data_IF_995683060526
#
_entry.id   IF_995683060526
#
_cell.length_a   1.000
_cell.length_b   1.000
_cell.length_c   1.000
_cell.angle_alpha   90.00
_cell.angle_beta   90.00
_cell.angle_gamma   90.00
#
_symmetry.space_group_name_H-M   'P 1'
#
loop_
_entity.id
_entity.type
_entity.pdbx_description
1 polymer ?
#
# COMPACT_ATOMS: atom_id res chain seq x y z
N UNK A 1 5.87 -3.93 -16.47
CA UNK A 1 5.44 -3.42 -15.08
C UNK A 1 4.00 -3.52 -15.01
N UNK A 2 3.88 -4.21 -13.30
CA UNK A 2 2.66 -4.29 -13.05
C UNK A 2 2.31 -3.33 -12.30
N UNK A 3 1.23 -2.89 -12.51
CA UNK A 3 -0.17 -2.08 -11.75
C UNK A 3 -1.36 -2.78 -11.14
N UNK A 4 -1.66 -2.52 -9.79
CA UNK A 4 -2.35 -3.16 -8.64
C UNK A 4 -2.91 -2.52 -8.03
N UNK A 5 -4.08 -3.09 -7.38
CA UNK A 5 -4.90 -3.38 -6.21
C UNK A 5 -4.24 -4.50 -5.06
N UNK A 6 -3.65 -4.25 -4.08
CA UNK A 6 -3.09 -5.29 -3.42
C UNK A 6 -3.98 -5.62 -2.25
N UNK A 7 -3.90 -6.73 -2.16
CA UNK A 7 -5.34 -6.91 -1.16
C UNK A 7 -4.71 -7.23 0.15
N UNK A 8 -3.30 -7.16 0.60
CA UNK A 8 -2.58 -7.16 1.92
C UNK A 8 -3.03 -5.45 1.78
N UNK A 9 -2.47 -4.90 1.50
CA UNK A 9 -2.29 -3.31 1.31
C UNK A 9 -3.75 -2.43 2.14
N UNK A 10 -4.49 -3.39 1.03
CA UNK A 10 -5.98 -2.96 1.17
C UNK A 10 -6.54 -3.01 2.78
N UNK A 11 -6.30 -4.87 2.70
CA UNK A 11 -6.43 -5.22 4.47
C UNK A 11 -5.74 -4.33 5.96
N UNK A 12 -4.41 -3.56 5.56
CA UNK A 12 -3.74 -3.24 6.18
C UNK A 12 -4.42 -1.18 6.40
N UNK A 13 -4.95 -0.93 5.40
CA UNK A 13 -5.58 0.25 5.34
C UNK A 13 -6.90 0.54 6.11
N UNK A 14 -7.75 -0.76 6.17
CA UNK A 14 -8.97 -0.85 6.69
C UNK A 14 -8.61 -0.82 8.28
N UNK A 15 -7.47 -1.69 8.81
CA UNK A 15 -7.04 -1.45 10.19
C UNK A 15 -6.28 -0.05 10.79
N UNK A 16 -5.70 0.10 10.03
CA UNK A 16 -5.17 1.95 9.79
C UNK A 16 -6.33 2.74 9.82
N UNK A 17 -7.34 2.84 9.10
CA UNK A 17 -8.40 3.58 8.82
C UNK A 17 -8.70 3.64 10.09
N UNK A 18 -9.32 2.56 10.96
CA UNK A 18 -10.28 2.24 12.34
C UNK A 18 -9.15 2.49 13.31
N UNK A 19 -8.26 2.61 13.22
CA UNK A 19 -6.83 3.45 14.14
C UNK A 19 -6.88 4.57 14.08
N UNK A 20 -7.44 5.56 13.44
CA UNK A 20 -7.55 6.94 13.17
C UNK A 20 -6.42 7.53 13.04
N UNK A 21 -5.64 6.15 11.89
CA UNK A 21 -3.92 6.71 11.64
C UNK A 21 -3.76 8.19 10.70
N UNK A 22 -3.55 9.17 11.06
CA UNK A 22 -3.32 10.50 10.69
C UNK A 22 -2.75 10.52 9.04
N UNK A 23 -2.09 9.30 8.83
CA UNK A 23 -0.99 9.08 7.80
C UNK A 23 -1.77 8.68 6.07
N UNK A 24 -3.18 8.15 6.43
CA UNK A 24 -4.58 8.36 5.47
C UNK A 24 -4.30 9.54 5.03
N UNK A 25 -5.01 9.25 3.79
CA UNK A 25 -5.84 10.40 2.80
C UNK A 25 -6.46 11.42 3.79
N UNK A 26 -6.85 12.40 3.86
CA UNK A 26 -7.69 13.42 4.00
C UNK A 26 -8.95 13.72 2.89
N UNK A 27 -8.66 12.95 1.74
CA UNK A 27 -9.56 12.99 1.15
C UNK A 27 -10.84 12.39 1.29
N UNK A 28 -12.12 12.80 1.29
CA UNK A 28 -13.57 12.19 1.28
C UNK A 28 -13.99 12.03 -0.16
N UNK A 29 -14.04 10.56 -0.42
CA UNK A 29 -14.89 10.03 -1.55
C UNK A 29 -15.82 8.86 -1.28
N UNK A 30 -16.43 8.11 -2.22
CA UNK A 30 -17.54 7.04 -2.24
C UNK A 30 -16.59 6.00 -1.49
N UNK A 31 -15.89 5.71 -2.08
CA UNK A 31 -14.72 3.97 -1.61
C UNK A 31 -14.65 4.27 -0.53
N UNK A 32 -13.95 5.41 0.29
CA UNK A 32 -13.09 5.46 1.65
C UNK A 32 -14.48 5.33 2.44
N UNK A 33 -15.43 6.24 2.71
CA UNK A 33 -16.74 6.10 2.95
C UNK A 33 -17.35 4.82 3.19
N UNK A 34 -17.58 4.11 2.33
CA UNK A 34 -17.92 2.49 2.32
C UNK A 34 -16.70 1.68 3.03
N UNK A 35 -15.55 1.90 3.03
CA UNK A 35 -14.58 1.25 3.87
C UNK A 35 -15.29 1.49 5.07
N UNK A 36 -15.17 2.65 5.77
CA UNK A 36 -15.28 3.04 6.87
C UNK A 36 -16.64 2.87 7.33
N UNK A 37 -17.90 2.61 6.72
CA UNK A 37 -18.88 2.22 7.26
C UNK A 37 -18.66 0.57 7.21
N UNK A 38 -18.39 -0.25 6.25
CA UNK A 38 -18.23 -1.68 6.42
C UNK A 38 -17.12 -1.88 7.84
N UNK A 39 -16.21 -1.49 8.00
CA UNK A 39 -15.45 -1.91 8.90
C UNK A 39 -15.59 -1.46 10.68
N UNK A 40 -16.27 0.01 10.85
CA UNK A 40 -16.72 0.33 11.66
C UNK A 40 -16.84 -0.18 12.99
N UNK A 41 -18.02 -1.15 13.08
CA UNK A 41 -18.36 -2.13 13.82
C UNK A 41 -16.76 -2.90 14.70
N UNK A 42 -15.72 -2.88 13.70
CA UNK A 42 -15.02 -3.82 14.46
C UNK A 42 -13.76 -2.88 14.68
N UNK A 43 -14.07 -1.29 15.04
CA UNK A 43 -12.59 -0.11 15.52
C UNK A 43 -11.79 -1.03 16.59
N UNK A 44 -12.19 -1.86 17.61
CA UNK A 44 -12.07 -2.30 19.12
C UNK A 44 -11.40 -3.84 18.74
N UNK A 45 -11.16 -4.30 17.71
CA UNK A 45 -10.69 -5.49 17.32
C UNK A 45 -9.39 -5.51 17.83
N UNK A 46 -8.52 -6.57 18.23
CA UNK A 46 -7.47 -6.24 18.64
C UNK A 46 -6.23 -6.03 17.52
N UNK A 47 -6.34 -6.83 15.95
CA UNK A 47 -5.31 -5.52 15.07
C UNK A 47 -5.25 -4.38 15.22
N UNK A 48 -6.62 -3.19 15.12
CA UNK A 48 -6.49 -2.37 15.44
C UNK A 48 -5.99 -1.43 16.53
N UNK A 49 -6.05 -2.54 18.00
CA UNK A 49 -5.25 -2.09 18.82
C UNK A 49 -4.31 -2.24 18.68
N UNK A 50 -3.58 -3.26 18.04
CA UNK A 50 -2.00 -4.00 18.21
C UNK A 50 -1.43 -2.63 16.94
N UNK A 51 -2.43 -2.24 16.09
CA UNK A 51 -1.69 -1.58 15.24
C UNK A 51 -1.10 -0.07 16.32
N UNK A 52 -2.33 0.44 16.74
CA UNK A 52 -2.37 1.93 17.81
C UNK A 52 -0.94 1.75 18.65
N UNK A 53 -0.15 0.73 19.08
CA UNK A 53 -0.22 0.24 20.02
C UNK A 53 1.71 0.50 19.28
N UNK A 54 1.79 -0.63 18.52
CA UNK A 54 2.97 -0.78 17.74
C UNK A 54 3.66 0.80 17.37
N UNK A 55 2.57 1.44 16.73
CA UNK A 55 2.93 2.64 15.90
C UNK A 55 3.12 3.73 17.02
N UNK A 56 2.65 3.29 17.99
CA UNK A 56 3.24 4.49 19.26
C UNK A 56 5.47 4.02 19.69
N UNK A 57 5.41 2.70 19.20
CA UNK A 57 6.71 2.58 18.99
C UNK A 57 7.90 2.47 18.05
N UNK A 58 7.20 3.26 17.05
CA UNK A 58 8.20 3.25 15.63
C UNK A 58 7.54 2.47 14.75
N UNK A 59 6.85 1.78 14.69
CA UNK A 59 5.71 1.39 13.38
C UNK A 59 4.76 1.56 12.94
N UNK A 60 5.18 2.68 11.44
CA UNK A 60 4.78 3.80 11.09
C UNK A 60 5.02 3.91 9.33
N UNK A 61 5.05 4.76 8.70
CA UNK A 61 5.80 5.15 7.77
C UNK A 61 5.41 3.74 6.80
N UNK A 62 6.24 3.43 5.92
CA UNK A 62 6.98 2.61 5.51
C UNK A 62 7.14 1.18 5.64
N UNK A 63 7.08 0.71 7.04
CA UNK A 63 7.04 -0.52 7.49
C UNK A 63 6.10 -0.73 7.64
N UNK A 64 4.87 -0.83 7.91
CA UNK A 64 4.37 -1.20 7.96
C UNK A 64 3.35 -1.89 6.54
N UNK A 65 3.61 -1.42 5.53
CA UNK A 65 3.43 -1.68 4.09
C UNK A 65 4.19 -2.83 3.60
N UNK A 66 5.37 -2.65 4.18
CA UNK A 66 7.02 -3.68 3.72
C UNK A 66 6.19 -4.55 4.17
N UNK A 67 6.33 -4.73 5.52
CA UNK A 67 5.61 -5.92 6.18
C UNK A 67 4.61 -6.64 5.88
N UNK A 68 4.10 -6.35 5.11
CA UNK A 68 2.63 -7.22 4.27
C UNK A 68 3.27 -7.27 2.91
N UNK A 69 4.09 -6.67 2.50
CA UNK A 69 4.62 -7.51 0.85
C UNK A 69 5.45 -9.28 1.52
N UNK A 70 5.79 -9.00 2.65
CA UNK A 70 6.66 -10.50 2.66
C UNK A 70 5.67 -11.65 3.13
N UNK A 71 4.51 -10.67 2.93
CA UNK A 71 3.40 -11.96 3.53
C UNK A 71 2.58 -12.47 2.21
N UNK A 72 2.30 -13.72 2.12
CA UNK A 72 0.50 -14.47 1.23
C UNK A 72 -0.35 -13.08 1.15
N UNK A 73 -1.34 -13.35 0.16
CA UNK A 73 -2.37 -12.87 0.31
C UNK A 73 -3.35 -12.85 1.62
N UNK A 74 -4.35 -12.27 2.28
CA UNK A 74 -4.85 -12.47 3.32
C UNK A 74 -6.29 -14.31 2.50
N UNK A 75 -7.30 -14.93 3.54
CA UNK A 75 -6.83 -14.32 4.80
C UNK A 75 -5.97 -15.01 5.71
N UNK A 76 -4.70 -15.99 4.54
CA UNK A 76 -3.80 -16.89 5.26
C UNK A 76 -2.38 -15.78 5.84
N UNK A 77 -1.97 -14.81 5.06
CA UNK A 77 -1.13 -14.26 5.53
C UNK A 77 0.53 -14.85 5.47
N UNK A 78 0.85 -15.37 5.28
CA UNK A 78 1.98 -16.55 5.72
C UNK A 78 3.25 -15.94 5.55
N UNK A 79 4.11 -16.04 6.35
CA UNK A 79 5.36 -15.21 5.69
C UNK A 79 6.28 -15.89 4.34
N UNK A 80 6.25 -15.08 3.07
CA UNK A 80 7.21 -16.09 2.44
C UNK A 80 8.70 -15.34 2.51
N UNK A 81 9.05 -14.10 2.46
CA UNK A 81 10.36 -12.96 3.12
C UNK A 81 10.57 -13.05 4.15
N UNK A 82 11.77 -13.15 4.75
CA UNK A 82 12.15 -13.53 5.66
C UNK A 82 12.00 -11.31 6.23
N UNK A 83 11.78 -10.80 7.37
CA UNK A 83 11.71 -9.81 7.32
C UNK A 83 13.03 -8.81 7.79
N UNK A 84 13.12 -8.03 6.59
CA UNK A 84 13.99 -7.13 6.55
C UNK A 84 14.61 -6.41 7.83
N UNK A 85 15.99 -5.75 8.09
CA UNK A 85 16.14 -5.79 9.38
C UNK A 85 15.80 -4.30 9.47
N UNK A 86 15.81 -3.15 8.14
CA UNK A 86 14.92 -1.97 8.35
C UNK A 86 14.01 -1.82 9.35
N UNK A 87 13.00 -3.13 8.95
CA UNK A 87 11.80 -3.30 9.94
C UNK A 87 11.71 -3.92 11.05
N UNK A 88 13.01 -4.67 11.43
CA UNK A 88 13.44 -4.84 12.98
C UNK A 88 13.97 -3.72 13.58
N UNK A 89 14.40 -2.77 12.83
CA UNK A 89 14.63 -1.77 14.09
C UNK A 89 13.51 -0.51 13.70
N UNK A 90 12.39 -0.82 13.53
CA UNK A 90 11.96 0.21 13.43
C UNK A 90 10.23 -0.01 14.77
N UNK A 91 11.08 -0.20 15.72
CA UNK A 91 10.12 -0.08 16.90
C UNK A 91 8.98 -1.52 17.15
N UNK A 92 9.14 -2.51 16.31
CA UNK A 92 8.68 -3.61 16.67
C UNK A 92 9.68 -4.99 16.30
N UNK A 93 9.58 -5.65 17.27
CA UNK A 93 10.69 -7.17 17.32
C UNK A 93 10.07 -7.94 16.37
N UNK A 94 10.60 -9.19 15.83
CA UNK A 94 9.96 -10.18 15.07
C UNK A 94 8.62 -11.06 15.56
N UNK A 95 8.60 -10.85 17.31
CA UNK A 95 8.03 -11.35 17.72
C UNK A 95 6.49 -10.94 17.83
N UNK A 96 6.30 -9.18 18.29
CA UNK A 96 5.58 -8.50 17.81
C UNK A 96 5.08 -8.57 16.40
N UNK A 97 5.60 -8.41 15.78
CA UNK A 97 5.25 -8.59 14.23
C UNK A 97 4.17 -9.42 14.01
N UNK A 98 5.02 -11.35 14.05
CA UNK A 98 4.31 -12.07 14.06
C UNK A 98 2.84 -12.03 14.55
N UNK A 99 2.98 -12.06 15.88
CA UNK A 99 1.72 -11.42 16.49
C UNK A 99 0.77 -10.27 16.27
N UNK A 100 1.46 -9.31 15.05
CA UNK A 100 0.20 -8.77 14.65
C UNK A 100 -0.47 -8.96 13.26
N UNK A 101 0.63 -10.19 12.92
CA UNK A 101 0.31 -10.67 11.54
C UNK A 101 -0.83 -11.93 12.02
N UNK A 102 -0.62 -12.46 13.32
CA UNK A 102 -1.88 -13.53 13.77
C UNK A 102 -3.02 -12.54 13.94
N UNK A 103 -2.98 -11.32 14.58
CA UNK A 103 -4.23 -10.97 14.38
C UNK A 103 -5.36 -10.46 13.16
N UNK A 104 -4.04 -9.91 12.57
CA UNK A 104 -4.29 -9.33 10.46
C UNK A 104 -5.12 -10.56 10.18
N UNK A 105 -4.59 -11.48 10.33
CA UNK A 105 -5.90 -13.03 9.69
C UNK A 105 -6.67 -13.13 10.43
N UNK A 106 -7.01 -13.40 12.31
CA UNK A 106 -8.13 -12.93 12.63
C UNK A 106 -9.26 -12.20 11.90
N UNK A 107 -8.60 -10.59 12.11
CA UNK A 107 -9.47 -9.45 11.39
C UNK A 107 -9.53 -9.79 10.20
N UNK A 108 -9.01 -10.24 9.02
CA UNK A 108 -9.64 -10.87 7.67
C UNK A 108 -10.41 -11.79 7.82
N UNK A 109 -10.46 -12.54 8.74
CA UNK A 109 -11.44 -13.50 8.75
C UNK A 109 -12.99 -12.95 9.27
N UNK A 110 -12.80 -12.47 11.04
CA UNK A 110 -14.05 -12.19 11.32
C UNK A 110 -14.33 -10.70 10.49
N UNK A 111 -13.90 -10.03 10.01
CA UNK A 111 -14.82 -9.13 8.96
C UNK A 111 -15.04 -9.26 7.61
N UNK A 112 -15.14 -10.37 7.23
CA UNK A 112 -15.27 -11.18 5.90
C UNK A 112 -14.72 -10.49 5.12
N UNK A 113 -13.22 -10.21 4.84
CA UNK A 113 -12.41 -8.99 4.60
C UNK A 113 -12.29 -9.34 2.70
N UNK A 114 -12.43 -10.77 2.78
CA UNK A 114 -12.33 -11.20 1.07
C UNK A 114 -13.89 -10.72 0.09
N UNK A 115 -14.91 -10.87 1.14
CA UNK A 115 -16.03 -10.93 0.82
C UNK A 115 -16.01 -8.80 0.34
N UNK A 116 -15.57 -8.08 1.34
CA UNK A 116 -15.13 -6.82 0.91
C UNK A 116 -14.82 -6.21 0.11
N UNK A 117 -13.09 -7.24 -0.33
CA UNK A 117 -12.46 -7.06 -1.37
C UNK A 117 -13.08 -7.43 -2.67
N UNK A 118 -13.98 -8.56 -2.82
CA UNK A 118 -14.80 -9.22 -4.12
C UNK A 118 -15.52 -8.01 -4.45
N UNK A 119 -16.44 -7.42 -3.59
CA UNK A 119 -17.79 -6.68 -3.75
C UNK A 119 -16.99 -4.81 -4.30
N UNK A 120 -15.51 -4.65 -4.49
CA UNK A 120 -15.12 -3.68 -4.63
C UNK A 120 -14.56 -3.81 -6.09
N UNK A 121 -14.37 -4.93 -6.39
CA UNK A 121 -13.39 -5.16 -7.92
C UNK A 121 -14.19 -4.48 -8.86
N UNK A 122 -15.12 -3.75 -8.91
CA UNK A 122 -15.42 -3.21 -10.00
C UNK A 122 -14.69 -1.57 -10.07
N UNK A 123 -14.71 -0.71 -8.73
CA UNK A 123 -13.60 0.45 -8.17
C UNK A 123 -11.93 -0.03 -8.48
N UNK A 124 -11.34 -1.42 -8.13
CA UNK A 124 -10.50 -1.39 -7.95
C UNK A 124 -10.25 -1.31 -10.04
N UNK A 125 -10.69 -2.20 -10.92
CA UNK A 125 -10.45 -2.37 -12.21
C UNK A 125 -10.63 -0.85 -13.13
N UNK A 126 -11.97 -0.34 -12.33
CA UNK A 126 -11.49 1.39 -12.74
C UNK A 126 -10.61 1.84 -12.71
N UNK A 127 -9.76 2.24 -11.36
CA UNK A 127 -8.60 2.44 -11.08
C UNK A 127 -7.62 2.06 -11.60
N UNK A 128 -7.10 1.04 -11.37
CA UNK A 128 -5.87 0.45 -12.32
C UNK A 128 -6.18 0.45 -13.65
N UNK A 129 -7.11 0.67 -14.52
CA UNK A 129 -7.51 1.11 -15.98
C UNK A 129 -7.39 2.06 -16.11
N UNK A 130 -7.73 2.98 -15.18
CA UNK A 130 -7.53 4.50 -15.47
C UNK A 130 -5.67 4.87 -15.56
N UNK A 131 -5.78 4.28 -13.97
CA UNK A 131 -3.68 4.76 -14.07
C UNK A 131 -2.80 4.23 -15.65
N UNK A 132 -3.27 2.93 -15.70
CA UNK A 132 -2.71 2.07 -16.78
C UNK A 132 -2.74 3.29 -18.02
N UNK A 133 -4.02 3.72 -18.34
CA UNK A 133 -4.22 4.21 -19.84
C UNK A 133 -3.59 5.90 -19.70
N UNK A 134 -3.50 5.95 -18.55
CA UNK A 134 -2.47 7.25 -18.52
C UNK A 134 -1.06 6.98 -18.42
N UNK A 135 -0.43 6.19 -18.30
CA UNK A 135 0.77 5.91 -18.52
C UNK A 135 1.72 4.78 -19.32
N UNK A 136 0.77 4.78 -20.03
CA UNK A 136 0.17 3.53 -21.13
C UNK A 136 1.72 3.98 -22.39
N UNK A 137 1.77 4.98 -22.81
CA UNK A 137 2.16 5.99 -23.58
C UNK A 137 3.92 6.36 -23.20
N UNK A 138 4.40 5.88 -21.97
CA UNK A 138 5.80 5.92 -21.24
C UNK A 138 6.33 4.47 -20.78
N UNK A 139 7.70 4.86 -21.38
CA UNK A 139 8.30 3.49 -21.14
C UNK A 139 9.08 3.91 -19.31
N UNK A 140 8.14 3.62 -18.69
CA UNK A 140 9.23 4.38 -16.76
C UNK A 140 9.88 2.81 -16.55
N UNK A 141 9.74 1.37 -17.34
CA UNK A 141 10.40 0.89 -16.84
C UNK A 141 11.93 1.12 -17.16
N UNK A 142 12.35 1.09 -18.53
CA UNK A 142 13.38 1.66 -19.39
C UNK A 142 13.93 2.83 -18.73
N UNK A 143 13.12 4.09 -18.91
CA UNK A 143 13.74 5.36 -18.37
C UNK A 143 14.21 5.04 -16.76
N UNK A 144 13.85 4.03 -15.68
CA UNK A 144 14.14 3.56 -14.22
C UNK A 144 15.39 2.81 -14.61
N UNK A 145 15.43 1.92 -15.76
CA UNK A 145 17.31 1.35 -15.81
C UNK A 145 17.78 2.16 -16.25
N UNK A 146 17.74 2.71 -17.06
CA UNK A 146 18.72 3.70 -18.11
C UNK A 146 19.19 4.95 -17.16
N UNK A 147 18.20 5.72 -15.88
CA UNK A 147 18.75 6.53 -14.88
C UNK A 147 19.78 5.86 -13.73
N UNK A 148 19.16 4.68 -13.54
CA UNK A 148 19.89 4.56 -11.91
C UNK A 148 21.22 3.28 -12.62
N UNK A 149 20.92 2.74 -14.03
CA UNK A 149 22.10 1.68 -14.29
C UNK A 149 22.02 0.27 -13.66
N UNK A 150 20.82 0.09 -13.40
CA UNK A 150 20.52 -1.34 -12.44
C UNK A 150 19.24 -2.10 -13.27
N UNK A 151 19.11 -3.25 -13.39
CA UNK A 151 17.75 -3.72 -13.72
C UNK A 151 17.27 -4.18 -12.50
N UNK A 152 16.17 -4.28 -12.68
CA UNK A 152 15.45 -5.06 -11.29
C UNK A 152 14.34 -6.34 -11.80
N UNK A 153 14.07 -7.12 -10.96
CA UNK A 153 13.12 -8.34 -11.56
C UNK A 153 11.78 -8.09 -11.66
N UNK A 154 11.62 -6.97 -10.79
CA UNK A 154 10.23 -6.65 -11.48
C UNK A 154 9.98 -5.48 -10.89
N UNK A 155 9.16 -4.42 -11.80
CA UNK A 155 8.34 -3.03 -11.58
C UNK A 155 7.24 -3.32 -11.44
N UNK A 156 6.61 -2.84 -10.23
CA UNK A 156 5.58 -2.64 -9.09
C UNK A 156 4.77 -1.69 -9.11
N UNK A 157 3.75 -1.02 -9.35
CA UNK A 157 2.89 0.01 -8.70
C UNK A 157 1.86 -0.41 -8.10
N UNK A 158 1.48 -0.73 -6.69
CA UNK A 158 0.45 -0.99 -5.86
C UNK A 158 -0.43 0.51 -5.51
N UNK A 159 -1.74 0.80 -6.13
CA UNK A 159 -2.53 1.86 -5.78
C UNK A 159 -3.07 1.41 -4.66
N UNK A 160 -2.72 2.19 -3.61
CA UNK A 160 -3.48 2.38 -2.22
C UNK A 160 -4.31 3.49 -1.94
N UNK A 161 -5.71 3.38 -1.98
CA UNK A 161 -6.66 4.38 -2.46
C UNK A 161 -6.81 5.00 -0.79
N UNK A 162 -6.42 4.74 0.37
CA UNK A 162 -6.10 5.38 1.66
C UNK A 162 -5.20 5.69 2.27
N UNK A 163 -4.32 5.74 1.11
CA UNK A 163 -2.21 6.01 1.50
C UNK A 163 -2.41 7.66 1.31
N UNK A 164 -2.03 8.13 1.90
CA UNK A 164 -1.96 10.03 1.52
C UNK A 164 -0.87 10.29 0.68
N UNK A 165 -1.14 11.11 -0.05
CA UNK A 165 -0.53 11.63 -1.49
C UNK A 165 1.31 11.24 -1.37
N UNK A 166 1.80 10.94 -2.10
CA UNK A 166 3.04 10.05 -2.32
C UNK A 166 3.07 9.06 -2.09
N UNK A 167 3.91 8.43 -1.55
CA UNK A 167 4.12 6.54 -1.94
C UNK A 167 4.82 6.52 -1.03
N UNK A 168 4.99 4.75 -0.60
CA UNK A 168 6.33 4.35 0.10
C UNK A 168 7.00 3.53 -1.11
N UNK A 169 8.47 3.26 -1.44
CA UNK A 169 9.05 2.57 -2.31
C UNK A 169 9.70 1.35 -1.29
N UNK A 170 9.33 0.19 -1.10
CA UNK A 170 10.09 -1.23 -0.61
C UNK A 170 10.65 -1.87 -1.79
N UNK A 171 11.74 -2.62 -1.56
CA UNK A 171 12.49 -3.81 -2.45
C UNK A 171 12.29 -5.06 -1.39
N UNK A 172 12.07 -5.92 -2.79
CA UNK A 172 12.33 -7.69 -1.68
C UNK A 172 13.09 -7.91 -2.77
N UNK A 173 14.25 -8.60 -1.82
CA UNK A 173 15.02 -9.05 -2.53
C UNK A 173 14.93 -10.66 -2.80
N UNK A 174 15.27 -10.90 -3.93
CA UNK A 174 14.82 -12.76 -4.26
C UNK A 174 15.69 -12.93 -4.01
N UNK A 175 15.93 -14.85 -3.43
CA UNK A 175 16.88 -15.90 -3.23
C UNK A 175 18.21 -15.68 -4.44
N UNK A 176 18.07 -15.73 -5.31
CA UNK A 176 19.20 -14.91 -6.88
C UNK A 176 19.70 -13.78 -6.35
N UNK A 177 19.10 -12.96 -5.64
CA UNK A 177 19.79 -11.70 -5.59
C UNK A 177 19.38 -11.11 -5.98
N UNK A 178 18.44 -10.72 -7.09
CA UNK A 178 17.66 -9.94 -8.02
C UNK A 178 16.39 -9.28 -6.49
N UNK A 179 15.92 -7.70 -7.09
CA UNK A 179 14.65 -7.20 -6.07
C UNK A 179 13.85 -6.99 -7.33
N UNK A 180 12.32 -7.46 -6.27
CA UNK A 180 10.94 -7.05 -6.70
C UNK A 180 11.32 -5.25 -6.34
N UNK A 181 10.79 -4.38 -7.34
CA UNK A 181 10.81 -2.98 -6.44
C UNK A 181 9.71 -2.45 -6.69
N UNK A 182 8.66 -1.91 -5.86
CA UNK A 182 7.54 -1.31 -5.26
C UNK A 182 7.38 0.19 -5.25
N UNK A 183 6.49 0.72 -5.42
CA UNK A 183 5.74 2.06 -5.80
C UNK A 183 4.53 1.67 -5.30
N UNK A 184 4.16 1.74 -3.60
CA UNK A 184 2.70 1.92 -3.29
C UNK A 184 2.36 3.29 -2.69
N UNK A 185 1.27 3.76 -3.83
CA UNK A 185 1.13 5.15 -3.96
C UNK A 185 -0.85 5.34 -3.84
N UNK A 186 -0.33 6.87 -2.86
CA UNK A 186 -2.11 7.42 -2.50
C UNK A 186 -2.51 7.89 -3.45
N UNK A 187 -3.64 8.49 -3.44
CA UNK A 187 -4.81 9.41 -4.55
C UNK A 187 -3.85 11.36 -3.76
N UNK A 188 -3.63 11.66 -4.70
CA UNK A 188 -3.32 12.99 -4.67
C UNK A 188 -4.63 14.25 -5.33
N UNK A 189 -4.40 15.19 -4.64
CA UNK A 189 -5.07 16.65 -5.01
C UNK A 189 -4.06 16.88 -5.98
N UNK A 190 -4.44 17.54 -7.37
CA UNK A 190 -4.02 18.40 -8.09
C UNK A 190 -2.93 19.37 -7.54
N UNK A 191 -3.19 20.24 -6.91
CA UNK A 191 -2.68 21.30 -6.36
C UNK A 191 -1.13 21.31 -5.09
N UNK A 192 -1.24 19.84 -4.87
CA UNK A 192 -0.16 19.46 -3.80
C UNK A 192 1.07 19.14 -4.11
N UNK A 193 1.45 18.94 -5.59
CA UNK A 193 2.97 18.69 -5.93
C UNK A 193 3.87 19.92 -6.34
N UNK A 194 4.89 19.94 -5.01
CA UNK A 194 5.94 20.88 -4.77
C UNK A 194 7.01 19.76 -4.81
N UNK A 195 7.46 19.17 -5.98
CA UNK A 195 9.04 18.08 -6.07
C UNK A 195 9.77 18.92 -7.00
N UNK A 196 11.32 18.70 -6.89
CA UNK A 196 12.21 19.47 -7.89
C UNK A 196 11.90 18.92 -9.73
N UNK A 197 11.96 19.97 -10.59
CA UNK A 197 11.48 20.03 -11.65
C UNK A 197 11.74 18.93 -12.63
N UNK A 198 12.59 18.56 -12.94
CA UNK A 198 12.95 17.93 -14.52
C UNK A 198 12.28 16.51 -14.62
N UNK A 199 12.86 15.79 -13.64
CA UNK A 199 12.59 14.14 -13.66
C UNK A 199 11.72 13.79 -13.29
N UNK A 200 11.51 13.66 -12.11
CA UNK A 200 10.54 13.74 -11.01
C UNK A 200 9.16 13.91 -11.73
N UNK A 201 9.25 15.09 -12.08
CA UNK A 201 8.01 15.76 -12.76
C UNK A 201 7.67 14.83 -14.10
N UNK A 202 8.43 14.24 -14.51
CA UNK A 202 7.71 14.04 -16.01
C UNK A 202 6.88 12.34 -15.54
N UNK A 203 7.83 11.41 -14.25
CA UNK A 203 6.98 10.18 -14.32
C UNK A 203 6.56 9.88 -13.22
N UNK A 204 6.47 10.74 -12.56
CA UNK A 204 6.22 10.52 -10.60
C UNK A 204 4.63 11.37 -10.93
N UNK A 205 5.00 12.91 -11.50
CA UNK A 205 4.33 14.13 -11.28
C UNK A 205 2.97 13.44 -12.35
N UNK A 206 3.07 12.37 -13.22
CA UNK A 206 1.99 12.33 -14.38
C UNK A 206 1.26 11.29 -13.63
N UNK A 207 1.94 10.56 -12.86
CA UNK A 207 0.77 9.29 -12.22
C UNK A 207 0.27 9.62 -10.86
N UNK A 208 0.93 10.59 -10.22
CA UNK A 208 0.30 11.43 -8.85
C UNK A 208 -0.49 12.48 -9.18
N UNK A 209 -0.70 13.05 -10.25
CA UNK A 209 -1.43 14.09 -10.87
C UNK A 209 -2.95 13.35 -11.34
N UNK A 210 -2.40 12.10 -11.79
CA UNK A 210 -3.67 11.63 -12.59
C UNK A 210 -4.81 10.26 -11.35
N UNK A 211 -4.13 10.20 -10.04
CA UNK A 211 -5.11 9.19 -8.93
C UNK A 211 -6.02 10.35 -8.75
N UNK A 212 -6.51 11.12 -9.27
CA UNK A 212 -8.06 12.13 -8.83
C UNK A 212 -8.99 10.89 -8.57
N UNK A 213 -9.38 11.20 -7.74
CA UNK A 213 -10.49 10.22 -7.34
C UNK A 213 -12.29 11.17 -7.73
N UNK A 214 -12.03 12.29 -8.59
CA UNK A 214 -13.32 13.22 -8.52
C UNK A 214 -13.78 13.01 -9.74
N UNK A 215 -13.13 11.49 -10.43
CA UNK A 215 -13.85 10.82 -11.55
C UNK A 215 -13.96 9.46 -11.75
N UNK A 216 -14.19 8.99 -10.42
CA UNK A 216 -14.88 8.03 -10.08
C UNK A 216 -15.90 7.22 -9.77
#
# INVERSE_FOLDING_TARGET
>A
MNIMIDPRIELLSSVQLNSGYSRLTKLDFSYKRNMGKYFDKFKNHEAVRMFSRLRRNGFAYDVPPALMLHLTNPPELKKVFPYMDTIRYSGANDNEMDLFVLELQKYALETDFQKFYNNNMGFYNRLVKKVSDDIKDFDVVNDLEEYFGIKKNSYNIILAPLFHAGGYGPQIKKDDGTFDVYAIIGPVIPSSLKFSKSFLRKILGKIFIRLNLRDL
#
